data_IF_812138560106
#
_entry.id   IF_812138560106
#
_cell.length_a   1.000
_cell.length_b   1.000
_cell.length_c   1.000
_cell.angle_alpha   90.00
_cell.angle_beta   90.00
_cell.angle_gamma   90.00
#
_symmetry.space_group_name_H-M   'P 1'
#
loop_
_entity.id
_entity.type
_entity.pdbx_description
1 polymer ?
#
# COMPACT_ATOMS: atom_id res chain seq x y z
N UNK A 1 -11.76 -10.23 53.38
CA UNK A 1 -10.53 -11.57 53.08
C UNK A 1 -9.49 -10.81 52.33
N UNK A 2 -8.29 -10.84 53.63
CA UNK A 2 -7.27 -10.01 53.20
C UNK A 2 -5.94 -11.24 52.61
N UNK A 3 -5.75 -11.29 51.32
CA UNK A 3 -4.59 -11.67 50.43
C UNK A 3 -3.66 -10.97 50.09
N UNK A 4 -2.66 -10.34 51.21
CA UNK A 4 -0.92 -9.98 50.59
C UNK A 4 0.04 -11.22 49.73
N UNK A 5 0.52 -10.51 48.66
CA UNK A 5 1.26 -11.25 47.94
C UNK A 5 2.71 -10.67 47.71
N UNK A 6 3.97 -11.48 48.24
CA UNK A 6 5.03 -10.87 48.64
C UNK A 6 6.09 -10.69 47.42
N UNK A 7 6.70 -9.79 47.71
CA UNK A 7 7.80 -9.15 46.79
C UNK A 7 9.20 -10.39 47.03
N UNK A 8 9.69 -10.65 46.27
CA UNK A 8 10.97 -11.63 45.74
C UNK A 8 11.76 -10.52 45.40
N UNK A 9 12.81 -10.12 46.44
CA UNK A 9 14.05 -9.49 45.65
C UNK A 9 15.00 -10.57 45.32
N UNK A 10 15.98 -10.52 44.46
CA UNK A 10 17.07 -11.40 44.11
C UNK A 10 18.07 -10.77 44.43
N UNK A 11 19.52 -11.45 45.00
CA UNK A 11 20.61 -10.61 45.14
C UNK A 11 21.79 -10.59 43.76
N UNK A 12 22.77 -9.80 43.43
CA UNK A 12 23.60 -9.72 43.05
C UNK A 12 24.77 -11.01 42.74
N UNK A 13 25.62 -10.64 41.50
CA UNK A 13 26.59 -11.44 41.31
C UNK A 13 27.47 -10.34 41.08
N UNK A 14 28.27 -10.24 41.38
CA UNK A 14 29.82 -9.21 41.02
C UNK A 14 30.51 -10.34 40.43
N UNK A 15 30.97 -9.93 39.41
CA UNK A 15 32.66 -10.17 38.91
C UNK A 15 33.43 -9.76 38.30
N UNK A 16 34.35 -8.81 38.54
CA UNK A 16 34.93 -7.92 37.85
C UNK A 16 36.42 -9.07 36.93
N UNK A 17 36.48 -8.42 36.15
CA UNK A 17 38.24 -8.85 35.35
C UNK A 17 38.81 -7.34 34.83
N UNK A 18 40.34 -7.18 35.31
CA UNK A 18 40.62 -6.05 34.76
C UNK A 18 41.97 -6.90 34.49
N UNK A 19 42.55 -6.37 32.78
CA UNK A 19 43.76 -6.22 32.82
C UNK A 19 44.25 -5.15 32.12
N UNK A 20 45.44 -4.81 32.31
CA UNK A 20 45.93 -3.09 32.07
C UNK A 20 46.26 -3.19 30.27
N UNK A 21 46.29 -2.62 29.55
CA UNK A 21 47.02 -1.19 29.06
C UNK A 21 48.32 -1.91 28.22
N UNK A 22 48.13 -1.69 26.87
CA UNK A 22 49.51 -0.91 26.14
C UNK A 22 49.15 -0.39 24.97
N UNK A 23 50.16 0.80 24.89
CA UNK A 23 50.57 1.42 24.13
C UNK A 23 49.63 1.99 23.07
N UNK A 24 49.65 4.07 23.35
CA UNK A 24 49.45 5.07 22.36
C UNK A 24 50.00 4.55 20.69
N UNK A 25 49.58 5.20 19.38
CA UNK A 25 50.58 6.04 18.95
C UNK A 25 49.73 7.08 18.87
N UNK A 26 50.26 8.32 18.49
CA UNK A 26 49.75 9.57 18.46
C UNK A 26 49.23 10.01 16.48
N UNK A 27 48.33 11.15 16.73
CA UNK A 27 47.91 11.55 15.21
C UNK A 27 46.67 10.72 14.12
N UNK A 28 45.81 11.04 14.22
CA UNK A 28 45.05 12.18 13.57
C UNK A 28 43.61 12.51 14.43
N UNK A 29 43.97 13.91 14.31
CA UNK A 29 42.69 14.48 14.55
C UNK A 29 41.57 13.94 13.01
N UNK A 30 40.60 13.69 13.33
CA UNK A 30 39.19 13.18 11.87
C UNK A 30 38.65 14.50 11.37
N UNK A 31 38.71 14.94 10.27
CA UNK A 31 38.55 15.98 10.16
C UNK A 31 36.77 16.19 10.21
N UNK A 32 36.56 17.08 10.80
CA UNK A 32 35.41 17.43 11.15
C UNK A 32 34.70 17.62 9.71
N UNK A 33 34.15 16.93 9.11
CA UNK A 33 32.88 16.61 8.05
C UNK A 33 32.01 17.66 8.79
N UNK A 34 31.96 18.83 8.36
CA UNK A 34 30.60 19.77 8.48
C UNK A 34 29.14 19.05 8.24
N UNK A 35 28.67 18.06 9.19
CA UNK A 35 27.38 17.68 8.81
C UNK A 35 26.70 19.18 8.35
N UNK A 36 26.43 18.63 6.53
CA UNK A 36 25.73 19.88 5.54
C UNK A 36 24.22 19.40 6.59
N UNK A 37 24.08 20.72 7.33
CA UNK A 37 22.44 20.31 7.65
C UNK A 37 21.90 20.53 6.25
N UNK A 38 21.34 19.18 6.04
CA UNK A 38 20.80 18.78 4.81
C UNK A 38 19.41 20.23 4.93
N UNK A 39 19.08 21.46 4.15
CA UNK A 39 17.69 21.55 4.22
C UNK A 39 16.31 21.12 4.42
N UNK A 40 15.31 20.88 4.78
CA UNK A 40 14.52 19.98 5.04
C UNK A 40 13.98 19.80 3.40
N UNK A 41 14.22 18.23 2.89
CA UNK A 41 13.72 18.26 1.69
C UNK A 41 12.74 18.44 1.30
N UNK A 42 12.11 19.23 0.60
CA UNK A 42 10.55 19.64 -0.03
C UNK A 42 9.84 18.22 -0.71
N UNK A 43 10.76 17.30 -1.24
CA UNK A 43 10.57 16.10 -1.78
C UNK A 43 10.69 14.69 -1.03
N UNK A 44 10.16 13.86 -1.78
CA UNK A 44 10.53 12.56 -1.53
C UNK A 44 11.63 11.46 -2.20
N UNK A 45 12.63 10.69 -1.70
CA UNK A 45 13.41 9.95 -2.74
C UNK A 45 12.32 8.58 -3.03
N UNK A 46 12.76 7.80 -4.04
CA UNK A 46 12.28 6.71 -4.59
C UNK A 46 11.51 6.49 -3.80
N UNK A 47 11.95 5.34 -2.66
CA UNK A 47 12.30 4.75 -1.72
C UNK A 47 11.19 5.17 -0.56
N UNK A 48 11.02 6.51 -0.36
CA UNK A 48 10.75 7.09 0.45
C UNK A 48 8.61 7.59 0.13
N UNK A 49 8.81 8.16 -1.08
CA UNK A 49 7.77 8.16 -1.61
C UNK A 49 7.11 6.51 -1.65
N UNK A 50 7.43 5.42 -2.35
CA UNK A 50 7.38 4.18 -2.37
C UNK A 50 6.32 3.45 -0.74
N UNK A 51 7.37 4.29 0.31
CA UNK A 51 6.92 3.79 1.89
C UNK A 51 5.30 4.70 2.21
N UNK A 52 5.82 5.72 2.20
CA UNK A 52 4.20 6.26 1.83
C UNK A 52 3.15 6.37 1.12
N UNK A 53 3.17 5.59 -0.18
CA UNK A 53 2.16 4.93 -0.84
C UNK A 53 1.94 3.35 -0.06
N UNK A 54 2.56 2.61 0.18
CA UNK A 54 2.73 1.79 1.30
C UNK A 54 1.61 2.00 2.56
N UNK A 55 2.26 2.86 2.95
CA UNK A 55 1.38 3.31 4.83
C UNK A 55 -0.14 4.05 4.10
N UNK A 56 -0.10 5.28 2.82
CA UNK A 56 -1.53 5.27 2.68
C UNK A 56 -2.21 4.12 2.26
N UNK A 57 -2.02 3.20 1.63
CA UNK A 57 -2.95 2.02 0.64
C UNK A 57 -3.45 1.07 2.08
N UNK A 58 -2.02 0.85 3.42
CA UNK A 58 -2.60 0.44 4.53
C UNK A 58 -3.64 0.84 5.40
N UNK A 59 -3.39 2.18 5.34
CA UNK A 59 -4.71 2.97 6.22
C UNK A 59 -5.86 3.19 5.22
N UNK A 60 -6.26 3.07 4.43
CA UNK A 60 -7.24 3.47 3.16
C UNK A 60 -7.96 1.79 3.42
N UNK A 61 -7.26 0.38 3.53
CA UNK A 61 -7.50 -0.42 3.66
C UNK A 61 -8.19 -0.94 4.80
N UNK A 62 -7.77 -0.14 6.00
CA UNK A 62 -8.28 -0.21 7.32
C UNK A 62 -9.32 1.01 7.58
N UNK A 63 -9.33 1.69 7.01
CA UNK A 63 -10.92 2.97 6.85
C UNK A 63 -12.04 1.64 6.28
N UNK A 64 -11.72 1.08 4.93
CA UNK A 64 -12.60 0.39 3.98
C UNK A 64 -12.55 -0.80 5.22
N UNK A 65 -12.32 -0.96 5.68
CA UNK A 65 -12.34 -2.61 7.07
C UNK A 65 -13.48 -2.58 7.74
N UNK A 66 -13.05 -0.77 8.63
CA UNK A 66 -13.61 -0.81 9.60
C UNK A 66 -15.39 -0.03 9.18
N UNK A 67 -15.31 0.73 7.32
CA UNK A 67 -16.87 1.51 7.59
C UNK A 67 -17.38 0.64 6.71
N UNK A 68 -16.69 -0.72 6.00
CA UNK A 68 -17.40 -1.33 5.05
C UNK A 68 -17.96 -3.08 6.11
N UNK A 69 -17.45 -3.37 7.25
CA UNK A 69 -17.46 -4.46 7.88
C UNK A 69 -19.09 -4.70 7.83
N UNK A 70 -20.09 -3.51 8.13
CA UNK A 70 -21.38 -4.12 8.69
C UNK A 70 -22.19 -3.97 7.27
N UNK A 71 -21.78 -3.74 5.97
CA UNK A 71 -22.79 -3.17 4.28
C UNK A 71 -22.28 -4.50 3.49
N UNK A 72 -21.19 -5.32 3.97
CA UNK A 72 -20.65 -6.30 2.93
C UNK A 72 -20.07 -7.19 4.11
N UNK A 73 -20.64 -7.67 4.64
CA UNK A 73 -20.54 -9.20 5.83
C UNK A 73 -19.95 -10.14 5.24
N UNK A 74 -20.21 -10.56 4.14
CA UNK A 74 -20.06 -11.94 3.73
C UNK A 74 -18.48 -12.10 2.59
N UNK A 75 -17.90 -10.31 2.62
CA UNK A 75 -16.87 -10.18 1.76
C UNK A 75 -15.62 -9.82 2.70
N UNK A 76 -16.09 -9.79 4.11
CA UNK A 76 -15.20 -9.63 5.31
C UNK A 76 -14.06 -8.61 5.09
N UNK A 77 -14.74 -7.47 4.99
CA UNK A 77 -13.34 -6.46 4.40
C UNK A 77 -12.14 -6.08 5.53
N UNK A 78 -12.33 -6.45 6.95
CA UNK A 78 -12.08 -6.15 7.82
C UNK A 78 -11.07 -6.96 8.00
N UNK A 79 -11.53 -8.26 7.88
CA UNK A 79 -10.35 -9.33 7.49
C UNK A 79 -9.70 -9.30 6.72
N UNK A 80 -9.68 -8.85 5.47
CA UNK A 80 -8.72 -8.77 4.46
C UNK A 80 -7.67 -7.58 4.86
N UNK A 81 -8.23 -6.48 5.62
CA UNK A 81 -7.11 -5.76 6.04
C UNK A 81 -5.93 -6.22 7.04
N UNK A 82 -6.89 -7.18 7.76
CA UNK A 82 -5.82 -7.94 8.74
C UNK A 82 -5.10 -9.05 8.59
N UNK A 83 -5.06 -9.78 7.16
CA UNK A 83 -4.44 -10.39 6.74
C UNK A 83 -3.59 -9.72 5.93
N UNK A 84 -3.72 -8.80 4.80
CA UNK A 84 -2.59 -8.00 4.71
C UNK A 84 -1.62 -7.16 5.56
N UNK A 85 -1.87 -7.20 6.62
CA UNK A 85 -0.94 -6.53 7.42
C UNK A 85 -0.41 -7.36 8.21
N UNK A 86 -0.66 -8.52 8.56
CA UNK A 86 0.01 -9.81 8.41
C UNK A 86 1.15 -10.30 7.66
N UNK A 87 0.74 -10.39 6.67
CA UNK A 87 1.41 -10.74 5.15
C UNK A 87 2.78 -10.04 5.15
N UNK A 88 2.03 -8.19 5.50
CA UNK A 88 3.10 -7.35 4.56
C UNK A 88 3.82 -7.16 6.42
N UNK A 89 3.66 -7.73 7.56
CA UNK A 89 4.54 -6.58 8.24
C UNK A 89 6.04 -6.40 8.15
N UNK A 90 7.00 -7.34 8.12
CA UNK A 90 8.23 -6.55 7.65
C UNK A 90 8.05 -5.44 6.91
N UNK A 91 7.51 -5.05 5.57
CA UNK A 91 8.17 -4.24 4.85
C UNK A 91 6.90 -2.87 5.11
N UNK A 92 5.96 -3.18 5.77
CA UNK A 92 4.87 -1.84 6.84
C UNK A 92 6.01 -1.48 7.60
N UNK A 93 6.48 -2.08 8.37
CA UNK A 93 7.71 -1.42 9.81
C UNK A 93 8.77 -0.77 8.44
N UNK A 94 9.36 -1.72 7.83
CA UNK A 94 10.46 -0.83 7.03
C UNK A 94 10.10 0.04 6.43
N UNK A 95 8.93 0.63 6.10
CA UNK A 95 8.46 1.74 5.13
C UNK A 95 7.89 2.78 6.35
N UNK A 96 7.48 2.54 7.31
CA UNK A 96 7.39 3.52 8.56
C UNK A 96 8.86 3.77 8.58
N UNK A 97 9.41 3.08 9.37
CA UNK A 97 10.85 3.49 9.68
C UNK A 97 11.33 4.24 8.72
N UNK A 98 11.51 4.33 7.04
CA UNK A 98 11.55 5.10 6.09
C UNK A 98 10.95 6.45 6.26
N UNK A 99 9.52 6.48 6.45
CA UNK A 99 9.07 7.84 6.08
C UNK A 99 9.18 8.59 7.69
N UNK A 100 9.42 7.91 8.96
CA UNK A 100 10.15 8.36 10.36
C UNK A 100 11.46 9.04 9.99
N UNK A 101 12.33 8.33 9.40
CA UNK A 101 13.74 8.69 8.94
C UNK A 101 13.64 9.89 7.92
N UNK A 102 12.78 9.98 6.96
CA UNK A 102 12.44 11.52 6.45
C UNK A 102 11.89 12.51 7.40
N UNK A 103 10.81 12.39 8.60
CA UNK A 103 10.81 13.49 9.36
C UNK A 103 11.81 13.92 10.05
N UNK A 104 12.60 12.90 10.39
CA UNK A 104 14.04 13.08 11.42
C UNK A 104 14.69 13.85 10.56
N UNK A 105 15.33 14.05 9.35
CA UNK A 105 15.94 14.87 8.48
C UNK A 105 15.22 16.24 8.67
N UNK A 106 13.84 16.54 8.32
CA UNK A 106 13.18 17.34 7.88
C UNK A 106 12.25 18.69 9.20
N UNK A 107 12.34 17.60 10.14
CA UNK A 107 11.95 18.08 11.03
C UNK A 107 12.28 17.88 13.00
N UNK A 108 13.29 16.82 12.22
CA UNK A 108 14.40 16.94 13.73
C UNK A 108 13.88 16.39 14.75
N UNK A 109 13.69 16.40 16.27
CA UNK A 109 12.76 15.88 16.96
C UNK A 109 11.24 15.38 17.54
N UNK A 110 10.62 16.16 16.46
CA UNK A 110 9.20 15.93 16.01
C UNK A 110 9.22 14.76 14.77
N UNK A 111 9.88 14.05 14.94
CA UNK A 111 9.29 13.03 13.62
C UNK A 111 8.47 12.10 13.80
N UNK A 112 8.58 11.62 15.19
CA UNK A 112 7.75 10.00 15.69
C UNK A 112 6.26 10.76 15.27
N UNK A 113 6.01 12.01 15.71
CA UNK A 113 4.53 12.98 16.11
C UNK A 113 4.41 13.55 14.49
N UNK A 114 5.05 13.54 13.75
CA UNK A 114 4.81 14.33 12.12
C UNK A 114 4.54 12.62 11.62
N UNK A 115 5.24 12.09 11.55
CA UNK A 115 4.50 10.44 11.53
C UNK A 115 2.80 10.34 11.69
N UNK A 116 3.05 10.10 12.99
CA UNK A 116 1.65 10.07 13.76
C UNK A 116 0.43 10.77 13.29
N UNK A 117 0.79 11.82 12.86
CA UNK A 117 0.06 13.20 12.12
C UNK A 117 -0.32 13.00 10.80
N UNK A 118 0.68 12.69 10.21
CA UNK A 118 0.18 12.16 8.63
C UNK A 118 -0.84 10.85 8.42
N UNK A 119 -0.55 9.66 9.63
CA UNK A 119 -1.14 8.12 9.49
C UNK A 119 -2.95 9.30 9.82
N UNK A 120 -3.25 9.68 10.72
CA UNK A 120 -4.50 11.07 11.07
C UNK A 120 -4.70 11.21 10.54
N UNK A 121 -3.91 12.23 9.37
CA UNK A 121 -4.42 12.78 8.17
C UNK A 121 -4.95 11.96 7.11
N UNK A 122 -4.59 10.89 6.99
CA UNK A 122 -5.04 9.78 5.98
C UNK A 122 -6.05 9.04 6.39
N UNK A 123 -6.23 8.74 7.53
CA UNK A 123 -7.49 8.14 7.97
C UNK A 123 -8.75 8.92 7.89
N UNK A 124 -8.48 10.60 8.30
CA UNK A 124 -9.46 11.64 7.81
C UNK A 124 -9.66 11.59 6.70
N UNK A 125 -8.45 11.88 5.72
CA UNK A 125 -9.02 11.70 4.00
C UNK A 125 -10.03 10.90 3.55
N UNK A 126 -9.21 9.49 4.14
CA UNK A 126 -10.25 8.13 3.43
C UNK A 126 -12.07 8.18 4.23
N UNK A 127 -11.94 8.93 5.51
CA UNK A 127 -13.18 9.08 5.85
C UNK A 127 -13.92 9.99 5.82
N UNK A 128 -13.58 10.91 5.18
CA UNK A 128 -14.31 12.05 4.40
C UNK A 128 -14.88 11.62 2.94
N UNK A 129 -13.67 10.93 2.60
CA UNK A 129 -14.22 9.98 1.10
C UNK A 129 -15.36 9.43 1.11
N UNK A 130 -15.16 8.43 1.94
CA UNK A 130 -16.09 7.54 2.33
C UNK A 130 -17.74 8.15 2.85
N UNK A 131 -17.75 9.37 3.34
CA UNK A 131 -18.68 10.29 3.77
C UNK A 131 -19.05 11.52 2.84
N UNK A 132 -18.91 11.59 1.24
CA UNK A 132 -18.56 12.46 0.55
C UNK A 132 -19.20 11.42 -0.76
N UNK A 133 -18.97 9.86 -0.57
CA UNK A 133 -19.69 9.39 -1.46
C UNK A 133 -20.97 8.67 -1.18
N UNK A 134 -20.97 8.62 -0.31
CA UNK A 134 -21.75 7.25 0.78
C UNK A 134 -21.28 6.22 0.79
N UNK A 135 -21.45 5.79 2.12
CA UNK A 135 -21.23 4.13 2.49
C UNK A 135 -21.31 3.35 1.56
N UNK A 136 -22.68 2.94 1.19
CA UNK A 136 -22.65 1.61 0.05
C UNK A 136 -21.64 2.25 -0.84
N UNK A 137 -21.89 3.14 -1.75
CA UNK A 137 -21.33 3.42 -3.20
C UNK A 137 -19.41 3.06 -2.47
N UNK A 138 -18.96 4.14 -1.45
CA UNK A 138 -17.81 3.54 -1.03
C UNK A 138 -17.34 1.79 -0.89
N UNK A 139 -18.11 1.22 -0.51
CA UNK A 139 -17.84 -0.30 -0.21
C UNK A 139 -18.13 -0.64 -1.55
N UNK A 140 -18.71 -0.37 -2.71
CA UNK A 140 -18.65 -1.30 -3.61
C UNK A 140 -17.54 -0.98 -4.31
N UNK A 141 -16.81 0.11 -3.81
CA UNK A 141 -15.56 1.01 -5.19
C UNK A 141 -14.53 0.50 -4.24
N UNK A 142 -14.52 0.20 -2.82
CA UNK A 142 -13.00 0.21 -2.15
C UNK A 142 -12.79 -1.40 -2.29
N UNK A 143 -13.77 -1.86 -1.81
CA UNK A 143 -13.66 -3.35 -1.16
C UNK A 143 -13.22 -4.26 -2.23
N UNK A 144 -13.56 -4.38 -3.39
CA UNK A 144 -12.41 -4.83 -4.48
C UNK A 144 -11.28 -4.57 -4.23
N UNK A 145 -10.75 -3.64 -4.26
CA UNK A 145 -9.51 -3.02 -4.08
C UNK A 145 -8.78 -3.43 -3.21
N UNK A 146 -9.82 -3.52 -2.01
CA UNK A 146 -8.44 -4.53 -1.34
C UNK A 146 -8.21 -5.72 -1.01
N UNK A 147 -9.24 -6.60 -1.64
CA UNK A 147 -9.26 -7.83 -1.99
C UNK A 147 -7.92 -8.04 -3.10
N UNK A 148 -8.19 -7.44 -4.16
CA UNK A 148 -6.95 -6.99 -5.03
C UNK A 148 -5.63 -6.75 -4.39
N UNK A 149 -5.37 -5.98 -3.10
CA UNK A 149 -4.48 -5.57 -2.86
C UNK A 149 -3.66 -6.62 -1.86
N UNK A 150 -4.68 -7.23 -1.31
CA UNK A 150 -4.56 -8.56 -0.35
C UNK A 150 -3.12 -10.07 -1.28
N UNK A 151 -3.50 -9.50 -2.50
CA UNK A 151 -3.26 -10.68 -3.46
C UNK A 151 -1.90 -10.21 -3.91
N UNK A 152 -1.40 -9.42 -3.99
CA UNK A 152 0.44 -8.34 -4.13
C UNK A 152 0.83 -9.07 -3.70
N UNK A 153 2.03 -9.98 -3.89
CA UNK A 153 3.10 -10.47 -3.46
C UNK A 153 3.98 -8.85 -2.91
N UNK A 154 5.05 -9.04 -1.72
CA UNK A 154 5.76 -7.99 -1.27
C UNK A 154 6.56 -6.99 -2.35
N UNK A 155 7.02 -8.18 -3.20
CA UNK A 155 7.33 -7.66 -5.06
C UNK A 155 6.76 -6.78 -5.81
N UNK A 156 5.11 -7.44 -6.02
CA UNK A 156 4.16 -6.34 -6.67
C UNK A 156 4.49 -4.92 -5.57
N UNK A 157 4.23 -4.86 -4.56
CA UNK A 157 3.91 -3.90 -3.69
C UNK A 157 4.70 -2.70 -3.84
N UNK A 158 6.38 -3.34 -3.99
CA UNK A 158 7.25 -2.49 -3.87
C UNK A 158 7.00 -1.86 -5.48
N UNK A 159 6.74 -2.54 -6.73
CA UNK A 159 6.78 -1.57 -8.02
C UNK A 159 5.31 -0.95 -8.18
N UNK A 160 4.55 -1.32 -7.86
CA UNK A 160 2.73 -0.63 -7.55
C UNK A 160 3.45 0.65 -7.02
N UNK A 161 4.04 0.69 -5.67
CA UNK A 161 4.32 1.76 -4.83
C UNK A 161 5.16 2.88 -5.22
N UNK A 162 6.12 2.45 -6.12
CA UNK A 162 6.74 2.70 -6.73
C UNK A 162 6.97 3.47 -8.14
N UNK A 163 6.20 3.04 -9.04
CA UNK A 163 5.04 3.39 -10.10
C UNK A 163 3.95 4.43 -9.89
N UNK A 164 4.48 5.75 -10.31
CA UNK A 164 3.70 7.01 -9.92
C UNK A 164 2.95 6.90 -11.32
N UNK A 165 3.05 6.45 -12.51
CA UNK A 165 2.25 6.57 -13.87
C UNK A 165 1.09 5.08 -13.48
N UNK A 166 1.84 4.19 -12.92
CA UNK A 166 0.61 2.76 -12.76
C UNK A 166 0.07 2.63 -11.44
N UNK A 167 -0.04 3.23 -10.33
CA UNK A 167 -0.27 3.27 -8.93
C UNK A 167 -1.61 3.38 -8.89
N UNK A 168 -2.37 4.05 -10.17
CA UNK A 168 -4.04 4.57 -9.70
C UNK A 168 -4.57 5.45 -8.90
N UNK A 169 -5.63 5.61 -8.33
CA UNK A 169 -6.41 6.34 -7.38
C UNK A 169 -5.85 6.51 -6.06
N UNK A 170 -4.34 5.83 -6.01
CA UNK A 170 -3.01 6.39 -5.35
C UNK A 170 -2.71 8.43 -5.19
N UNK A 171 -3.15 8.71 -5.95
CA UNK A 171 -2.45 10.05 -6.48
C UNK A 171 -2.15 11.11 -5.43
N UNK A 172 -1.15 11.62 -5.31
CA UNK A 172 -0.63 12.23 -4.83
C UNK A 172 0.08 11.68 -3.34
N UNK A 173 0.93 10.91 -3.08
CA UNK A 173 2.04 11.26 -2.39
C UNK A 173 2.08 13.09 -1.73
N UNK A 174 1.62 13.07 -0.75
CA UNK A 174 2.08 14.22 0.27
C UNK A 174 3.40 15.31 -0.29
N UNK A 175 4.35 14.70 -1.00
CA UNK A 175 5.36 15.60 -1.45
C UNK A 175 5.81 14.89 -2.72
N UNK A 176 6.12 15.70 -4.12
CA UNK A 176 6.61 15.01 -5.21
C UNK A 176 7.92 14.14 -4.94
N UNK A 177 8.41 13.66 -5.66
CA UNK A 177 9.75 13.23 -5.83
C UNK A 177 10.83 13.96 -6.29
N UNK A 178 11.87 13.61 -5.73
CA UNK A 178 13.33 14.66 -5.45
C UNK A 178 13.74 14.65 -7.26
N UNK A 179 13.84 13.33 -7.95
CA UNK A 179 14.35 13.63 -8.66
C UNK A 179 13.12 13.38 -10.35
N UNK A 180 11.95 13.79 -9.81
CA UNK A 180 10.85 14.63 -10.78
C UNK A 180 10.82 15.83 -10.95
N UNK A 181 11.51 16.88 -11.72
CA UNK A 181 11.59 18.34 -12.32
C UNK A 181 9.66 18.55 -12.44
N UNK A 182 8.90 17.90 -12.62
CA UNK A 182 7.86 18.46 -13.10
C UNK A 182 7.15 18.24 -11.70
N UNK A 183 5.86 18.98 -11.64
CA UNK A 183 5.20 19.02 -10.79
C UNK A 183 3.85 18.52 -11.52
N UNK A 184 3.40 17.35 -10.98
CA UNK A 184 2.26 16.76 -11.61
C UNK A 184 1.04 17.81 -10.92
N UNK A 185 0.48 18.97 -11.94
CA UNK A 185 -0.40 19.30 -11.59
C UNK A 185 -1.71 18.28 -11.50
N UNK A 186 -2.63 18.79 -10.71
CA UNK A 186 -3.69 17.46 -10.38
C UNK A 186 -4.52 18.03 -11.47
N UNK A 187 -4.74 16.27 -12.99
CA UNK A 187 -5.36 16.17 -13.74
C UNK A 187 -6.83 17.11 -13.32
N UNK A 188 -7.14 18.13 -14.10
CA UNK A 188 -8.00 18.64 -14.50
C UNK A 188 -9.49 18.23 -14.90
N UNK A 189 -9.61 16.72 -15.03
CA UNK A 189 -10.13 15.87 -14.97
C UNK A 189 -10.34 14.44 -14.29
N UNK A 190 -11.18 14.59 -12.97
CA UNK A 190 -11.57 13.74 -12.21
C UNK A 190 -12.30 12.66 -12.54
N UNK A 191 -12.54 12.34 -14.07
CA UNK A 191 -13.89 11.85 -14.53
C UNK A 191 -13.28 10.44 -15.58
N UNK A 192 -11.53 10.78 -15.97
CA UNK A 192 -11.29 9.84 -17.23
C UNK A 192 -10.07 8.51 -16.50
N UNK A 193 -10.06 7.94 -15.54
CA UNK A 193 -9.48 7.30 -14.75
C UNK A 193 -10.09 5.84 -15.01
N UNK A 194 -11.45 6.41 -15.37
CA UNK A 194 -12.77 4.88 -15.54
C UNK A 194 -12.49 3.96 -16.89
N UNK A 195 -11.71 4.56 -17.67
CA UNK A 195 -11.22 3.96 -18.37
C UNK A 195 -9.37 3.31 -18.71
N UNK A 196 -8.90 2.61 -18.12
CA UNK A 196 -8.15 2.19 -18.99
C UNK A 196 -8.20 1.09 -20.13
N UNK A 197 -8.03 1.69 -21.11
CA UNK A 197 -8.04 0.55 -22.14
C UNK A 197 -7.36 -0.52 -21.85
N UNK A 198 -8.38 -1.71 -22.28
CA UNK A 198 -7.52 -3.06 -21.95
C UNK A 198 -7.20 -3.27 -23.24
N UNK A 199 -5.43 -3.05 -23.58
CA UNK A 199 -4.73 -3.42 -24.50
C UNK A 199 -4.80 -4.87 -25.06
N UNK A 200 -5.67 -4.80 -25.99
CA UNK A 200 -6.01 -5.67 -26.94
C UNK A 200 -4.83 -5.42 -27.90
N UNK A 201 -3.50 -6.31 -27.50
CA UNK A 201 -2.84 -6.28 -28.55
C UNK A 201 -2.45 -7.86 -28.67
N UNK A 202 -2.91 -8.49 -29.36
CA UNK A 202 -2.86 -9.56 -30.19
C UNK A 202 -3.77 -9.90 -31.79
N UNK A 203 -2.64 -9.56 -32.90
CA UNK A 203 -3.20 -9.40 -33.84
C UNK A 203 -2.89 -10.67 -34.71
N UNK A 204 -3.66 -12.01 -34.73
CA UNK A 204 -2.89 -12.92 -35.47
C UNK A 204 -2.35 -12.54 -36.66
N UNK A 205 -1.62 -12.84 -37.28
CA UNK A 205 -0.54 -13.05 -38.59
C UNK A 205 -0.87 -14.83 -38.84
N UNK A 206 -1.48 -14.85 -39.40
CA UNK A 206 -1.53 -16.31 -40.36
C UNK A 206 -2.26 -15.90 -42.50
N UNK A 207 -1.39 -16.64 -43.15
CA UNK A 207 -1.13 -16.89 -44.18
C UNK A 207 -1.96 -16.69 -45.27
N UNK A 208 -1.50 -16.97 -46.10
CA UNK A 208 -2.11 -16.69 -47.74
C UNK A 208 -3.30 -18.00 -47.96
N UNK A 209 -4.26 -17.48 -48.70
CA UNK A 209 -5.29 -18.63 -49.53
C UNK A 209 -4.90 -19.21 -50.35
N UNK A 210 -5.29 -20.31 -50.61
CA UNK A 210 -5.09 -21.23 -52.01
C UNK A 210 -6.78 -21.96 -52.16
N UNK A 211 -7.25 -22.00 -53.01
CA UNK A 211 -8.77 -21.90 -53.49
C UNK A 211 -8.94 -23.71 -54.03
N UNK A 212 -10.41 -24.21 -53.86
CA UNK A 212 -10.99 -25.09 -53.97
C UNK A 212 -11.05 -26.79 -53.71
N UNK A 213 -12.41 -27.22 -53.14
CA UNK A 213 -12.52 -28.14 -53.67
C UNK A 213 -13.90 -28.76 -52.89
N UNK A 214 -15.23 -28.62 -53.44
CA UNK A 214 -16.18 -29.28 -53.14
C UNK A 214 -16.80 -29.86 -51.75
N UNK A 215 -18.04 -29.69 -51.81
CA UNK A 215 -19.21 -29.71 -50.88
C UNK A 215 -19.70 -31.54 -51.26
N UNK A 216 -20.11 -32.62 -50.75
CA UNK A 216 -22.05 -32.00 -50.38
C UNK A 216 -22.25 -32.74 -48.89
N UNK A 217 -23.49 -31.89 -48.69
CA UNK A 217 -24.67 -32.92 -48.11
C UNK A 217 -24.95 -32.70 -46.19
N UNK A 218 -26.26 -31.99 -46.00
CA UNK A 218 -26.62 -31.60 -44.67
C UNK A 218 -27.44 -33.59 -44.14
N UNK A 219 -27.76 -33.39 -43.22
CA UNK A 219 -29.25 -32.99 -42.21
C UNK A 219 -29.11 -32.76 -40.91
N UNK A 220 -29.03 -31.36 -40.66
CA UNK A 220 -30.59 -31.01 -40.28
C UNK A 220 -31.24 -32.30 -39.00
N UNK A 221 -30.91 -31.75 -37.73
CA UNK A 221 -32.34 -31.82 -36.33
C UNK A 221 -32.19 -31.41 -35.35
N UNK A 222 -32.42 -30.62 -34.45
CA UNK A 222 -33.72 -29.57 -34.35
C UNK A 222 -33.56 -29.11 -33.01
N UNK A 223 -34.31 -27.42 -33.43
CA UNK A 223 -34.28 -26.87 -32.24
C UNK A 223 -35.96 -27.27 -31.75
N UNK A 224 -36.07 -27.65 -30.28
CA UNK A 224 -37.01 -27.96 -29.75
C UNK A 224 -37.30 -26.98 -28.16
N UNK A 225 -38.53 -26.40 -28.02
CA UNK A 225 -38.53 -25.11 -27.56
C UNK A 225 -39.53 -25.30 -25.72
N UNK A 226 -39.04 -24.72 -24.73
CA UNK A 226 -40.40 -24.04 -24.24
C UNK A 226 -41.00 -24.83 -23.23
N UNK A 227 -41.00 -24.69 -21.66
CA UNK A 227 -42.47 -24.88 -20.97
C UNK A 227 -41.99 -24.07 -19.60
N UNK A 228 -42.00 -23.10 -18.86
CA UNK A 228 -43.37 -23.11 -18.14
C UNK A 228 -42.98 -23.61 -16.25
N UNK A 229 -43.48 -23.05 -15.15
CA UNK A 229 -44.38 -22.27 -14.76
C UNK A 229 -43.79 -21.91 -13.59
N UNK A 230 -44.07 -20.32 -13.31
CA UNK A 230 -45.17 -19.61 -12.29
C UNK A 230 -45.42 -20.21 -10.66
N UNK A 231 -45.06 -19.96 -10.27
CA UNK A 231 -45.51 -19.43 -8.72
C UNK A 231 -45.79 -20.27 -7.27
N UNK A 232 -45.91 -19.62 -6.45
CA UNK A 232 -46.70 -19.81 -5.37
C UNK A 232 -45.64 -20.67 -3.94
N UNK A 233 -45.06 -19.91 -3.05
CA UNK A 233 -45.67 -20.03 -1.63
C UNK A 233 -44.75 -18.89 -1.04
#
# INVERSE_FOLDING_TARGET
MALLGTVLAAPLVLSGTVMAAESKPAAAKPPVVKAAISKPQACYTRSEHAAEQLIRMHTEMMIVGLTCKNVVPERNPFGVYQDFSVKNRALLSSSEATIIGHYRKTSGSSATKNFDTFRTELANESSRRAATIGIPQYCETFVDRSQAAKELTPDDLRVLTSDEKNAGLMHLASKPLCDVKVVSVPDTSPFQVAQAPVSTTAKPAKAKAKPAAKAPAKPKVAAAPVSQTVAVR
#
